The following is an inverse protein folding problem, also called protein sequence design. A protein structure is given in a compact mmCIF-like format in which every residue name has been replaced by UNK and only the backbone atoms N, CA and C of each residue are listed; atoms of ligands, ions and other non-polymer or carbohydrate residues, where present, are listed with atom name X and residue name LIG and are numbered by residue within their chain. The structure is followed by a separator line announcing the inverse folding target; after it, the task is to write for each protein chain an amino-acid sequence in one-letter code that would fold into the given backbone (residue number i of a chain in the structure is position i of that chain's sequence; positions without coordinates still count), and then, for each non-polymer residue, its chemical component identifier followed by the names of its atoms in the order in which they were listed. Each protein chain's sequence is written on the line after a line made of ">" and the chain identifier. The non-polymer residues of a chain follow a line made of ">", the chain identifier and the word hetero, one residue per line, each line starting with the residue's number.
data_IF_721864271991
#
_entry.id   IF_721864271991
#
_cell.length_a   1.000
_cell.length_b   1.000
_cell.length_c   1.000
_cell.angle_alpha   90.00
_cell.angle_beta   90.00
_cell.angle_gamma   90.00
#
_symmetry.space_group_name_H-M   'P 1'
#
loop_
_entity.id
_entity.type
_entity.pdbx_description
1 polymer ?
#
# COMPACT_ATOMS: atom_id res chain seq x y z
N UNK A 1 -45.83 -87.74 16.76
CA UNK A 1 -44.12 -87.14 17.13
C UNK A 1 -43.92 -85.78 16.74
N UNK A 2 -43.98 -85.47 17.17
CA UNK A 2 -43.55 -83.90 16.64
C UNK A 2 -41.95 -83.11 16.84
N UNK A 3 -41.19 -82.75 15.85
CA UNK A 3 -39.79 -82.09 15.74
C UNK A 3 -39.74 -81.03 16.76
N UNK A 4 -39.29 -80.93 17.51
CA UNK A 4 -38.25 -80.20 18.02
C UNK A 4 -38.04 -78.51 17.20
N UNK A 5 -38.51 -76.71 17.40
CA UNK A 5 -38.26 -75.94 17.00
C UNK A 5 -36.48 -75.16 17.33
N UNK A 6 -35.68 -74.36 16.36
CA UNK A 6 -34.50 -74.34 16.55
C UNK A 6 -34.27 -72.87 17.52
N UNK A 7 -33.33 -72.50 18.11
CA UNK A 7 -33.60 -71.72 18.87
C UNK A 7 -33.01 -70.01 18.31
N UNK A 8 -33.79 -68.82 18.41
CA UNK A 8 -33.21 -67.56 18.06
C UNK A 8 -32.13 -67.21 18.81
N UNK A 9 -31.13 -66.56 18.44
CA UNK A 9 -29.79 -65.63 18.30
C UNK A 9 -30.38 -64.47 19.37
N UNK A 10 -29.37 -64.19 20.17
CA UNK A 10 -29.79 -63.16 21.15
C UNK A 10 -29.11 -61.72 20.35
N UNK A 11 -28.96 -60.38 20.13
CA UNK A 11 -28.68 -59.93 19.45
C UNK A 11 -27.67 -59.21 20.31
N UNK A 12 -26.39 -59.37 20.34
CA UNK A 12 -25.31 -58.87 21.27
C UNK A 12 -25.10 -56.90 20.44
N UNK A 13 -25.05 -56.83 21.81
CA UNK A 13 -24.37 -55.41 22.26
C UNK A 13 -23.05 -55.12 21.26
N UNK A 14 -23.21 -53.85 20.82
CA UNK A 14 -22.36 -53.43 19.68
C UNK A 14 -22.20 -52.63 18.96
N UNK A 15 -23.20 -51.49 19.60
CA UNK A 15 -23.62 -50.05 19.08
C UNK A 15 -23.50 -49.08 19.22
N UNK A 16 -22.72 -48.99 20.44
CA UNK A 16 -22.47 -47.80 21.25
C UNK A 16 -20.93 -47.31 21.19
N UNK A 17 -19.77 -47.92 20.42
CA UNK A 17 -18.82 -47.65 20.95
C UNK A 17 -17.84 -46.78 19.55
N UNK A 18 -19.02 -46.88 18.27
CA UNK A 18 -18.53 -46.03 17.18
C UNK A 18 -19.02 -44.78 16.89
N UNK A 19 -19.87 -44.67 17.98
CA UNK A 19 -20.57 -43.03 17.91
C UNK A 19 -19.93 -42.08 18.52
N UNK A 20 -18.90 -42.39 19.43
CA UNK A 20 -18.07 -41.35 19.89
C UNK A 20 -16.82 -41.35 19.10
N UNK A 21 -16.32 -41.83 17.92
CA UNK A 21 -15.20 -42.03 17.88
C UNK A 21 -15.20 -40.58 16.25
N UNK A 22 -16.46 -41.25 15.28
CA UNK A 22 -16.75 -40.32 14.44
C UNK A 22 -17.14 -38.83 15.30
N UNK A 23 -17.53 -38.45 16.27
CA UNK A 23 -17.80 -37.14 17.11
C UNK A 23 -16.53 -36.65 17.23
N UNK A 24 -15.40 -37.27 17.23
CA UNK A 24 -14.13 -36.85 17.98
C UNK A 24 -13.20 -36.28 16.75
N UNK A 25 -13.91 -36.75 15.29
CA UNK A 25 -13.21 -36.40 13.35
C UNK A 25 -13.73 -35.33 13.31
N UNK A 26 -14.80 -34.49 14.04
CA UNK A 26 -15.64 -33.60 12.90
C UNK A 26 -15.21 -32.76 14.57
N UNK A 27 -13.95 -32.08 14.87
CA UNK A 27 -13.38 -31.03 14.96
C UNK A 27 -13.47 -30.09 14.15
N UNK A 28 -14.14 -29.27 13.18
CA UNK A 28 -14.28 -28.40 12.54
C UNK A 28 -13.26 -27.44 13.03
N UNK A 29 -12.03 -27.33 12.47
CA UNK A 29 -11.19 -26.03 12.87
C UNK A 29 -12.07 -25.29 12.27
N UNK A 30 -12.84 -24.06 12.85
CA UNK A 30 -13.34 -23.11 12.64
C UNK A 30 -11.99 -22.31 12.66
N UNK A 31 -11.59 -21.77 10.75
CA UNK A 31 -11.23 -21.11 10.34
C UNK A 31 -11.72 -19.55 10.93
N UNK A 32 -11.17 -19.16 12.04
CA UNK A 32 -11.42 -17.98 12.15
C UNK A 32 -11.58 -17.04 11.32
N UNK A 33 -12.34 -16.93 11.07
CA UNK A 33 -12.51 -15.75 9.67
C UNK A 33 -12.14 -14.32 10.73
N UNK A 34 -10.58 -14.18 9.96
CA UNK A 34 -10.04 -12.88 10.66
C UNK A 34 -10.88 -12.19 9.52
N UNK A 35 -10.82 -11.25 10.62
CA UNK A 35 -11.67 -9.64 9.94
C UNK A 35 -10.94 -9.31 8.91
N UNK A 36 -10.99 -9.05 7.98
CA UNK A 36 -10.68 -8.68 6.58
C UNK A 36 -10.14 -6.90 7.38
N UNK A 37 -8.82 -6.51 7.19
CA UNK A 37 -8.44 -4.84 7.58
C UNK A 37 -8.95 -4.26 6.17
N UNK A 38 -9.63 -2.99 6.51
CA UNK A 38 -9.91 -1.88 5.55
C UNK A 38 -8.88 -1.46 5.09
N UNK A 39 -8.95 -1.34 3.99
CA UNK A 39 -7.51 -0.64 2.83
C UNK A 39 -8.09 0.21 2.20
N UNK A 40 -7.81 1.77 2.27
CA UNK A 40 -8.60 2.91 1.20
C UNK A 40 -7.03 2.92 0.26
N UNK A 41 -7.85 3.09 -1.10
CA UNK A 41 -6.60 3.27 -2.12
C UNK A 41 -7.33 5.08 -2.28
N UNK A 42 -7.25 6.12 -2.21
CA UNK A 42 -6.90 7.15 -2.54
C UNK A 42 -5.96 7.99 -3.46
N UNK A 43 -6.39 8.78 -4.65
CA UNK A 43 -5.91 9.41 -4.91
C UNK A 43 -5.92 11.07 -4.72
N UNK A 44 -4.80 11.43 -3.69
CA UNK A 44 -4.91 12.63 -3.21
C UNK A 44 -4.25 13.78 -4.08
N UNK A 45 -4.89 14.44 -4.27
CA UNK A 45 -4.91 16.17 -5.19
C UNK A 45 -3.44 16.68 -4.67
N UNK A 46 -3.22 17.58 -6.39
CA UNK A 46 -2.21 18.29 -5.15
C UNK A 46 -2.21 19.42 -4.39
N UNK A 47 -1.98 19.72 -3.50
CA UNK A 47 -2.22 21.47 -2.41
C UNK A 47 -2.78 20.47 -1.03
N UNK A 48 -3.39 19.43 -1.12
CA UNK A 48 -4.12 18.63 -0.28
C UNK A 48 -2.81 18.07 1.10
N UNK A 49 -3.25 18.62 2.28
CA UNK A 49 -2.07 18.02 3.28
C UNK A 49 -2.67 16.51 4.15
N UNK A 50 -1.64 15.80 4.40
CA UNK A 50 -1.85 14.26 4.51
C UNK A 50 -2.02 14.00 5.78
N UNK A 51 -3.13 14.70 6.24
CA UNK A 51 -3.38 14.66 7.37
C UNK A 51 -5.30 14.83 7.89
N UNK A 52 -5.62 14.52 8.54
CA UNK A 52 -7.10 14.64 9.03
C UNK A 52 -7.48 15.64 9.71
N UNK A 53 -6.27 16.66 11.02
CA UNK A 53 -6.67 17.77 11.54
C UNK A 53 -6.54 18.60 10.60
N UNK A 54 -7.93 19.69 10.77
CA UNK A 54 -8.02 20.91 9.85
C UNK A 54 -6.93 21.95 10.04
N UNK A 55 -6.56 22.66 8.60
CA UNK A 55 -5.73 23.48 9.01
C UNK A 55 -6.37 24.77 8.11
N UNK A 56 -5.96 25.92 8.64
CA UNK A 56 -7.34 26.91 8.02
C UNK A 56 -6.75 27.34 6.82
N UNK A 57 -7.87 27.32 5.88
CA UNK A 57 -7.25 28.08 4.32
C UNK A 57 -6.43 26.63 3.30
N UNK A 58 -6.56 25.23 3.83
CA UNK A 58 -5.61 23.79 3.29
C UNK A 58 -6.94 22.85 3.67
N UNK A 59 -6.80 22.43 2.03
CA UNK A 59 -7.44 21.04 2.19
C UNK A 59 -6.92 20.21 2.89
N UNK A 60 -7.59 19.06 3.65
CA UNK A 60 -6.85 17.93 4.30
C UNK A 60 -7.43 17.07 4.08
N UNK A 61 -6.76 15.68 4.47
CA UNK A 61 -7.60 14.27 3.77
C UNK A 61 -9.51 14.08 4.67
N UNK A 62 -9.50 14.55 5.71
CA UNK A 62 -10.70 14.74 6.20
C UNK A 62 -12.16 15.05 4.75
N UNK A 63 -11.55 15.94 3.96
CA UNK A 63 -12.15 17.07 3.22
C UNK A 63 -12.81 15.97 1.71
N UNK A 64 -11.73 14.57 1.95
CA UNK A 64 -11.65 13.97 0.87
C UNK A 64 -12.43 12.64 1.36
N UNK A 65 -11.49 11.95 2.28
CA UNK A 65 -12.29 10.44 2.94
C UNK A 65 -12.77 10.90 4.39
N UNK A 66 -14.53 10.21 3.90
CA UNK A 66 -15.02 10.67 5.62
C UNK A 66 -15.73 9.82 5.88
N UNK A 67 -14.32 8.64 5.99
CA UNK A 67 -14.14 7.02 6.78
C UNK A 67 -13.49 7.06 8.15
N UNK A 68 -14.06 7.07 8.88
CA UNK A 68 -13.75 7.14 10.67
C UNK A 68 -12.39 6.09 11.09
N UNK A 69 -11.92 6.64 11.48
CA UNK A 69 -10.77 5.61 12.53
C UNK A 69 -10.04 5.13 11.69
N UNK A 70 -10.01 6.06 10.12
CA UNK A 70 -8.23 5.49 9.43
C UNK A 70 -7.24 6.25 9.62
N UNK A 71 -6.05 5.92 9.08
CA UNK A 71 -4.87 6.44 9.40
C UNK A 71 -3.79 6.68 8.12
N UNK A 72 -3.41 7.44 7.61
CA UNK A 72 -2.23 6.83 6.42
C UNK A 72 -1.28 5.77 6.51
N UNK A 73 -1.18 5.11 5.62
CA UNK A 73 0.47 4.19 5.94
C UNK A 73 1.27 4.62 4.91
N UNK A 74 2.11 6.03 5.43
CA UNK A 74 3.00 6.49 4.68
C UNK A 74 2.20 7.66 4.36
N UNK A 75 3.67 9.10 4.53
CA UNK A 75 3.16 10.28 3.77
C UNK A 75 3.77 10.41 2.45
N UNK A 76 2.48 11.48 2.12
CA UNK A 76 2.83 12.22 0.80
C UNK A 76 2.68 13.70 0.53
N UNK A 77 3.89 14.37 0.32
CA UNK A 77 3.96 15.59 0.93
C UNK A 77 2.59 16.78 -0.06
N UNK A 78 2.36 17.78 0.53
CA UNK A 78 0.87 18.41 -0.33
C UNK A 78 1.63 19.08 -1.50
N UNK A 79 2.29 19.08 -2.12
CA UNK A 79 3.14 19.38 -3.54
C UNK A 79 3.31 18.02 -4.43
N UNK A 80 2.31 17.13 -4.15
CA UNK A 80 2.49 16.13 -4.64
C UNK A 80 1.36 15.07 -4.58
N UNK A 81 1.20 14.37 -5.71
CA UNK A 81 -0.61 13.90 -6.05
C UNK A 81 -0.26 12.14 -6.32
N UNK A 82 -1.45 11.68 -6.32
CA UNK A 82 -1.63 10.13 -6.36
C UNK A 82 -2.03 9.56 -5.11
N UNK A 83 -1.48 7.96 -5.27
CA UNK A 83 -1.71 7.01 -4.51
C UNK A 83 -1.47 7.66 -2.84
N UNK A 84 -2.31 7.58 -2.22
CA UNK A 84 -2.30 7.27 -0.22
C UNK A 84 -3.18 6.43 -0.21
N UNK A 85 -2.36 5.35 0.63
CA UNK A 85 -3.15 4.32 1.36
C UNK A 85 -3.23 4.51 2.78
N UNK A 86 -4.34 4.60 3.04
CA UNK A 86 -5.28 5.11 4.69
C UNK A 86 -5.46 3.12 4.96
N UNK A 87 -5.43 2.91 6.31
CA UNK A 87 -6.52 1.51 6.88
C UNK A 87 -6.17 1.91 8.44
N UNK A 88 -7.45 1.34 9.04
CA UNK A 88 -7.80 1.38 10.30
C UNK A 88 -6.63 0.25 10.98
N UNK A 89 -6.07 -0.75 10.42
CA UNK A 89 -5.69 -1.30 11.21
C UNK A 89 -3.79 -1.19 11.13
N UNK A 90 -3.24 -1.04 12.37
CA UNK A 90 -1.89 -0.34 12.52
C UNK A 90 -1.17 -1.44 12.18
N UNK A 91 -1.31 -2.86 11.92
CA UNK A 91 0.10 -3.81 11.44
C UNK A 91 -0.22 -3.53 10.09
N UNK A 92 -1.23 -3.81 9.11
CA UNK A 92 -1.29 -3.30 8.12
C UNK A 92 -0.26 -2.05 7.45
N UNK A 93 -0.49 -0.93 8.25
CA UNK A 93 -0.12 0.18 8.66
C UNK A 93 1.24 0.66 8.67
N UNK A 94 1.71 -0.17 9.66
CA UNK A 94 3.49 -0.87 9.84
C UNK A 94 3.84 -1.43 8.78
N UNK A 95 3.03 -2.15 8.52
CA UNK A 95 3.78 -3.14 6.75
C UNK A 95 4.29 -2.24 5.83
N UNK A 96 3.17 -1.32 5.37
CA UNK A 96 3.09 -0.47 4.24
C UNK A 96 4.25 0.30 4.32
N UNK A 97 4.34 1.07 5.83
CA UNK A 97 5.35 2.50 5.86
C UNK A 97 6.45 2.62 6.36
N UNK A 98 6.86 1.60 6.72
CA UNK A 98 8.29 0.42 7.98
C UNK A 98 9.51 0.46 6.29
N UNK A 99 10.34 0.97 5.99
CA UNK A 99 11.39 1.20 5.01
C UNK A 99 11.85 -0.31 4.91
N UNK A 100 11.54 -1.25 6.10
CA UNK A 100 12.29 -2.44 6.44
C UNK A 100 11.71 -3.42 5.39
N UNK A 101 10.44 -3.22 5.52
CA UNK A 101 9.56 -4.32 4.38
C UNK A 101 9.83 -4.01 2.64
N UNK A 102 10.57 -2.64 2.42
CA UNK A 102 11.02 -2.23 1.09
C UNK A 102 9.39 -2.07 0.54
N UNK A 103 8.68 -2.03 0.46
CA UNK A 103 7.64 -2.07 -0.68
C UNK A 103 7.68 -1.11 -1.50
N UNK A 104 8.14 -1.69 -3.46
CA UNK A 104 8.28 -0.57 -4.28
C UNK A 104 7.07 0.10 -3.84
N UNK A 105 7.50 1.95 -4.31
CA UNK A 105 6.87 3.13 -4.54
C UNK A 105 7.48 3.51 -6.03
N UNK A 106 6.13 3.68 -7.13
CA UNK A 106 6.24 3.73 -8.45
C UNK A 106 6.22 5.38 -8.40
N UNK A 107 6.93 6.33 -8.66
CA UNK A 107 6.57 6.96 -9.35
C UNK A 107 6.67 8.03 -10.55
N UNK A 108 5.79 8.97 -10.91
CA UNK A 108 5.84 9.33 -12.03
C UNK A 108 6.26 11.05 -12.29
N UNK A 109 7.05 11.01 -12.58
CA UNK A 109 7.70 12.48 -12.27
C UNK A 109 8.25 13.25 -13.38
N UNK A 110 7.59 14.44 -14.11
CA UNK A 110 7.77 15.35 -14.41
C UNK A 110 8.51 16.35 -14.41
N UNK A 111 10.04 16.19 -15.35
CA UNK A 111 11.16 16.87 -15.07
C UNK A 111 11.43 18.09 -15.50
N UNK A 112 12.35 19.09 -15.42
CA UNK A 112 12.45 20.16 -16.47
C UNK A 112 13.89 19.91 -17.00
N UNK A 113 13.88 19.73 -18.02
CA UNK A 113 15.00 19.37 -18.73
C UNK A 113 15.04 18.08 -19.56
N UNK A 114 15.56 17.01 -20.01
CA UNK A 114 15.96 15.70 -20.80
C UNK A 114 17.15 15.33 -20.53
N UNK A 115 16.96 14.24 -19.01
CA UNK A 115 17.66 13.80 -18.54
C UNK A 115 18.97 12.71 -19.35
N UNK A 116 20.08 12.34 -19.55
CA UNK A 116 20.58 11.67 -20.49
C UNK A 116 20.67 10.74 -20.09
N UNK A 117 21.31 9.67 -20.40
CA UNK A 117 22.04 8.08 -19.98
C UNK A 117 22.48 8.20 -18.72
N UNK A 118 23.42 9.33 -19.13
CA UNK A 118 24.27 9.60 -17.62
C UNK A 118 23.52 9.84 -16.08
N UNK A 119 22.72 11.14 -16.55
CA UNK A 119 21.97 11.47 -15.60
C UNK A 119 20.98 10.08 -14.81
N UNK A 120 20.53 9.38 -15.88
CA UNK A 120 19.92 8.33 -15.89
C UNK A 120 20.48 7.17 -14.63
N UNK A 121 22.16 6.98 -14.75
CA UNK A 121 22.45 5.64 -14.41
C UNK A 121 23.04 6.33 -12.97
N UNK A 122 23.13 7.68 -13.11
CA UNK A 122 23.72 8.14 -11.66
C UNK A 122 22.40 8.23 -10.65
N UNK A 123 21.03 8.43 -11.06
CA UNK A 123 19.55 8.41 -10.67
C UNK A 123 19.81 6.08 -9.81
N UNK A 124 19.73 5.52 -11.04
CA UNK A 124 19.99 3.99 -10.96
C UNK A 124 20.86 3.84 -9.72
N UNK A 125 22.13 4.45 -9.71
CA UNK A 125 23.36 3.81 -8.82
C UNK A 125 23.27 4.41 -7.33
N UNK A 126 22.05 5.17 -7.06
CA UNK A 126 21.93 5.85 -5.72
C UNK A 126 22.70 6.97 -5.83
N UNK A 127 22.00 8.21 -5.15
CA UNK A 127 22.06 9.92 -5.12
C UNK A 127 23.11 10.18 -3.90
N UNK A 128 23.87 10.49 -3.55
CA UNK A 128 24.51 11.52 -2.36
C UNK A 128 23.48 13.05 -2.43
N UNK A 129 22.88 12.99 -1.30
CA UNK A 129 21.81 14.39 -0.73
C UNK A 129 23.11 14.97 0.38
N UNK A 130 23.87 14.84 0.81
CA UNK A 130 24.53 15.78 1.53
C UNK A 130 24.27 15.01 3.16
N UNK A 131 23.21 14.40 3.67
CA UNK A 131 22.72 13.74 4.95
C UNK A 131 22.28 12.62 5.01
N UNK A 132 22.51 11.82 3.76
CA UNK A 132 21.81 10.22 3.33
C UNK A 132 22.82 9.97 1.73
N UNK A 133 23.14 9.06 1.52
CA UNK A 133 23.27 8.57 0.29
C UNK A 133 21.58 7.65 -0.08
N UNK A 134 21.45 7.66 -1.05
CA UNK A 134 19.85 7.05 -1.66
C UNK A 134 20.30 5.11 -1.87
N UNK A 135 19.69 4.65 -1.67
CA UNK A 135 19.56 2.96 -2.25
C UNK A 135 19.35 3.45 -3.73
N UNK A 136 20.07 2.03 -4.17
CA UNK A 136 20.01 1.98 -6.19
C UNK A 136 18.75 1.85 -6.08
N UNK A 137 18.02 2.34 -7.35
CA UNK A 137 16.61 2.51 -7.95
C UNK A 137 16.18 2.11 -9.23
N UNK A 138 14.88 1.69 -9.62
CA UNK A 138 14.78 2.11 -11.29
C UNK A 138 14.47 3.13 -11.38
N UNK A 139 14.93 4.03 -12.49
CA UNK A 139 14.82 4.96 -13.17
C UNK A 139 15.07 4.54 -14.90
N UNK A 140 13.40 5.42 -15.77
CA UNK A 140 13.68 5.54 -17.35
C UNK A 140 12.99 6.30 -17.26
N UNK A 141 13.34 6.66 -18.63
CA UNK A 141 12.38 7.79 -19.22
C UNK A 141 11.24 7.29 -20.03
N UNK A 142 9.80 8.05 -19.54
CA UNK A 142 8.71 7.47 -20.37
C UNK A 142 8.19 8.54 -20.98
N UNK A 143 6.65 8.16 -21.44
CA UNK A 143 6.10 9.01 -22.19
C UNK A 143 5.23 9.84 -21.50
N UNK A 144 4.26 11.20 -20.82
CA UNK A 144 3.27 11.12 -19.93
C UNK A 144 2.10 10.08 -20.87
N UNK A 145 1.58 9.62 -19.52
CA UNK A 145 0.40 8.45 -19.24
C UNK A 145 -0.57 9.06 -19.90
N UNK A 146 -1.56 8.46 -21.11
CA UNK A 146 -2.21 8.73 -21.29
C UNK A 146 -3.86 9.54 -20.12
N UNK A 147 -3.80 8.11 -19.51
CA UNK A 147 -4.49 8.61 -18.39
C UNK A 147 -4.33 9.94 -17.14
N UNK A 148 -2.76 10.21 -17.64
CA UNK A 148 -2.82 11.32 -16.21
C UNK A 148 -3.96 12.31 -16.34
N UNK A 149 -4.50 12.91 -15.62
CA UNK A 149 -5.09 14.35 -15.39
C UNK A 149 -4.37 15.28 -15.48
N UNK A 150 -5.29 16.29 -15.89
CA UNK A 150 -4.66 17.98 -15.68
C UNK A 150 -4.24 18.49 -15.02
N UNK A 151 -3.11 18.93 -14.18
CA UNK A 151 -3.07 19.35 -12.77
C UNK A 151 -3.75 20.64 -12.28
N UNK A 152 -4.32 20.77 -11.73
CA UNK A 152 -4.91 22.08 -10.98
C UNK A 152 -3.81 22.66 -9.37
N UNK A 153 -3.65 23.92 -9.67
CA UNK A 153 -3.22 24.37 -10.74
C UNK A 153 -2.17 24.00 -12.02
N UNK A 154 -1.76 24.37 -12.58
CA UNK A 154 -1.52 23.73 -13.89
C UNK A 154 -0.02 23.93 -13.93
N UNK A 155 1.25 23.08 -13.72
CA UNK A 155 2.54 23.51 -14.00
C UNK A 155 3.36 24.36 -14.68
N UNK A 156 3.59 25.21 -14.09
CA UNK A 156 4.40 26.45 -14.74
C UNK A 156 4.89 25.93 -15.96
N UNK A 157 4.72 26.26 -17.00
CA UNK A 157 5.38 25.94 -18.24
C UNK A 157 6.37 27.30 -18.69
N UNK A 158 7.52 26.81 -19.31
CA UNK A 158 8.86 27.93 -19.93
C UNK A 158 9.05 27.49 -21.16
N UNK A 159 8.41 28.06 -21.95
CA UNK A 159 8.49 27.77 -23.17
C UNK A 159 9.96 27.26 -24.37
N UNK A 160 10.90 27.56 -23.19
CA UNK A 160 12.79 27.38 -23.87
C UNK A 160 13.20 26.31 -22.88
N UNK A 161 12.54 25.47 -21.77
CA UNK A 161 13.26 24.73 -21.07
C UNK A 161 12.16 23.37 -21.29
N UNK A 162 12.70 22.37 -22.10
CA UNK A 162 11.65 20.88 -22.55
C UNK A 162 11.37 20.42 -21.30
N UNK A 163 10.72 19.53 -21.19
CA UNK A 163 10.13 19.16 -19.94
C UNK A 163 10.35 17.30 -20.38
N UNK A 164 10.40 16.60 -19.37
CA UNK A 164 10.20 15.44 -20.21
C UNK A 164 9.61 14.32 -18.70
N UNK A 165 9.09 13.06 -18.70
CA UNK A 165 8.36 12.40 -17.76
C UNK A 165 9.57 11.22 -17.54
N UNK A 166 9.90 10.79 -16.27
CA UNK A 166 10.36 9.74 -15.41
C UNK A 166 9.50 8.75 -15.05
N UNK A 167 9.62 7.50 -15.02
CA UNK A 167 9.38 6.22 -13.76
C UNK A 167 10.16 6.34 -13.10
N UNK A 168 10.15 6.26 -11.95
CA UNK A 168 11.27 5.90 -10.39
C UNK A 168 10.58 5.15 -9.71
N UNK A 169 11.25 4.08 -9.28
CA UNK A 169 10.68 2.76 -8.36
C UNK A 169 11.63 2.90 -7.29
N UNK A 170 11.07 3.34 -5.91
CA UNK A 170 11.99 3.29 -4.74
C UNK A 170 11.61 1.78 -3.70
N UNK A 171 12.42 1.60 -3.56
CA UNK A 171 12.24 0.66 -2.20
C UNK A 171 12.47 1.22 -0.47
N UNK A 172 12.40 2.57 -0.40
CA UNK A 172 12.87 3.89 0.68
C UNK A 172 11.67 5.11 0.74
N UNK A 173 11.71 5.72 1.61
CA UNK A 173 10.76 7.08 1.50
C UNK A 173 11.55 7.84 2.18
N UNK A 174 12.27 8.24 2.27
CA UNK A 174 12.55 9.65 2.59
C UNK A 174 12.28 11.00 2.14
N UNK A 175 12.27 11.84 3.43
CA UNK A 175 12.03 13.68 3.40
C UNK A 175 11.79 13.88 2.01
N UNK A 176 11.37 14.12 0.94
CA UNK A 176 11.08 14.89 -0.53
C UNK A 176 12.18 13.91 -1.16
N UNK A 177 12.50 13.02 -1.36
CA UNK A 177 13.60 12.01 -1.78
C UNK A 177 13.81 12.35 -3.37
N UNK A 178 12.49 11.61 -3.89
CA UNK A 178 12.70 11.87 -5.15
C UNK A 178 12.93 13.24 -5.71
N UNK A 179 12.26 14.45 -5.25
CA UNK A 179 12.46 15.96 -5.70
C UNK A 179 14.01 16.01 -5.45
N UNK A 180 14.31 15.49 -4.40
CA UNK A 180 16.30 15.76 -3.56
C UNK A 180 17.22 15.42 -4.97
N UNK A 181 16.75 13.74 -5.24
CA UNK A 181 17.60 13.19 -6.46
C UNK A 181 17.14 13.72 -7.51
N UNK A 182 16.27 13.90 -8.34
CA UNK A 182 15.66 14.68 -9.74
C UNK A 182 17.18 16.26 -9.85
N UNK A 183 16.64 16.91 -8.74
CA UNK A 183 17.76 18.11 -8.38
C UNK A 183 19.01 18.04 -8.35
N UNK A 184 19.50 17.38 -7.38
CA UNK A 184 20.91 16.64 -7.37
C UNK A 184 21.43 15.98 -8.65
N UNK A 185 20.98 15.16 -9.63
CA UNK A 185 21.49 15.46 -11.01
C UNK A 185 21.10 16.22 -12.14
N UNK A 186 20.51 17.16 -11.85
CA UNK A 186 20.23 18.88 -12.30
C UNK A 186 19.15 18.93 -13.30
N UNK A 187 17.65 17.73 -13.03
CA UNK A 187 16.51 18.01 -13.48
C UNK A 187 15.93 18.37 -12.33
N UNK A 188 15.10 19.64 -11.68
CA UNK A 188 14.64 19.60 -11.18
C UNK A 188 13.22 19.23 -11.24
N UNK A 189 12.11 18.47 -10.18
CA UNK A 189 10.99 17.90 -10.34
C UNK A 189 9.83 19.21 -10.43
N UNK A 190 9.17 19.01 -11.43
CA UNK A 190 8.25 19.97 -11.72
C UNK A 190 6.78 19.32 -11.21
N UNK A 191 6.81 18.05 -11.10
CA UNK A 191 5.13 17.20 -10.78
C UNK A 191 5.64 15.86 -10.61
N UNK A 192 4.98 15.39 -9.87
CA UNK A 192 4.94 14.50 -8.58
C UNK A 192 3.92 13.40 -8.75
N UNK A 193 3.77 12.50 -9.07
CA UNK A 193 2.86 11.66 -9.19
C UNK A 193 2.88 10.28 -8.22
N UNK A 194 2.41 9.59 -7.41
CA UNK A 194 2.95 8.24 -6.83
C UNK A 194 1.86 7.16 -7.76
N UNK A 195 2.12 6.64 -8.65
CA UNK A 195 1.17 5.66 -9.23
C UNK A 195 0.90 4.43 -8.52
N UNK A 196 2.18 3.91 -8.20
CA UNK A 196 1.88 2.14 -7.42
C UNK A 196 2.53 2.50 -5.87
N UNK A 197 2.00 1.42 -5.02
CA UNK A 197 2.62 1.35 -3.62
C UNK A 197 2.42 -0.10 -3.89
N UNK A 198 3.31 -0.94 -3.96
CA UNK A 198 3.63 -2.89 -3.91
C UNK A 198 2.71 -3.09 -5.04
N UNK A 199 1.71 -3.76 -4.64
CA UNK A 199 0.41 -4.32 -5.60
C UNK A 199 -1.07 -3.56 -5.76
N UNK A 200 -0.83 -1.96 -4.98
CA UNK A 200 -2.12 -1.26 -4.89
C UNK A 200 -1.76 -0.34 -6.42
N UNK A 201 -2.40 0.05 -6.68
CA UNK A 201 -2.34 0.80 -8.05
C UNK A 201 -3.24 2.20 -8.20
N UNK A 202 -3.26 3.05 -8.77
CA UNK A 202 -4.12 4.37 -8.57
C UNK A 202 -5.33 3.95 -10.07
N UNK A 203 -5.22 3.20 -10.90
CA UNK A 203 -5.70 2.14 -12.08
C UNK A 203 -7.35 2.90 -11.63
N UNK A 204 -7.74 4.00 -12.64
CA UNK A 204 -9.65 4.35 -12.70
C UNK A 204 -9.96 5.12 -11.32
N UNK A 205 -9.17 5.92 -10.80
CA UNK A 205 -9.24 6.75 -9.75
C UNK A 205 -9.16 8.21 -10.25
N UNK A 206 -9.76 8.89 -9.97
CA UNK A 206 -9.85 9.96 -10.68
C UNK A 206 -9.03 11.23 -9.38
N UNK A 207 -8.75 12.41 -9.69
CA UNK A 207 -8.41 13.30 -8.20
C UNK A 207 -9.32 13.33 -7.31
N UNK A 208 -8.71 12.86 -6.13
CA UNK A 208 -10.18 13.21 -4.88
C UNK A 208 -10.62 12.39 -4.46
N UNK A 209 -10.79 11.17 -5.55
CA UNK A 209 -11.70 9.80 -5.30
C UNK A 209 -11.14 8.46 -4.82
N UNK A 210 -11.48 7.58 -4.22
CA UNK A 210 -11.28 6.37 -3.39
C UNK A 210 -11.63 5.54 -3.44
N UNK A 211 -11.54 4.45 -3.30
CA UNK A 211 -11.64 3.08 -3.14
C UNK A 211 -11.74 2.23 -1.97
N UNK A 212 -12.63 1.18 -1.23
CA UNK A 212 -12.11 0.73 -0.20
C UNK A 212 -11.97 -1.08 -0.56
N UNK A 213 -10.74 -1.30 -0.21
CA UNK A 213 -10.25 -3.04 -1.10
C UNK A 213 -10.31 -3.99 0.99
N UNK A 214 -11.00 -4.67 0.73
CA UNK A 214 -10.49 -5.75 1.63
C UNK A 214 -9.27 -6.58 1.67
N UNK A 215 -8.30 -6.40 2.62
CA UNK A 215 -6.69 -7.07 2.50
C UNK A 215 -6.79 -8.08 3.66
N UNK A 216 -6.28 -8.86 3.85
CA UNK A 216 -6.24 -10.24 4.79
C UNK A 216 -5.02 -9.02 5.66
N UNK A 217 -5.48 -9.46 6.96
CA UNK A 217 -4.76 -8.81 8.44
C UNK A 217 -3.66 -8.83 8.14
N UNK A 218 -2.20 -8.33 8.25
CA UNK A 218 -0.76 -8.75 8.12
C UNK A 218 -0.95 -9.61 9.55
N UNK A 219 0.61 -10.23 9.70
CA UNK A 219 0.88 -10.65 10.52
C UNK A 219 1.35 -10.18 11.96
N UNK A 220 0.53 -10.11 13.07
CA UNK A 220 0.47 -9.40 14.24
C UNK A 220 1.88 -9.67 14.63
N UNK A 221 2.49 -8.84 15.15
CA UNK A 221 3.77 -8.97 16.30
C UNK A 221 3.33 -9.58 17.38
N UNK A 222 4.49 -10.62 17.85
CA UNK A 222 4.22 -10.94 19.32
C UNK A 222 3.57 -10.30 20.02
N UNK A 223 2.81 -10.40 21.04
CA UNK A 223 2.42 -9.42 21.97
C UNK A 223 3.54 -9.54 23.15
N UNK A 224 4.58 -8.69 23.33
CA UNK A 224 5.29 -8.35 23.98
C UNK A 224 4.47 -8.11 25.10
N UNK A 225 4.56 -8.92 26.21
CA UNK A 225 4.17 -8.72 27.81
C UNK A 225 4.81 -8.36 28.68
N UNK A 226 4.82 -6.54 28.37
CA UNK A 226 5.20 -6.41 29.35
C UNK A 226 5.32 -6.40 30.65
N UNK A 227 6.44 -7.62 31.24
CA UNK A 227 6.11 -7.74 32.87
C UNK A 227 6.45 -6.40 34.11
N UNK A 228 5.22 -5.68 34.02
CA UNK A 228 5.25 -4.62 35.46
C UNK A 228 6.08 -5.49 36.27
N UNK A 229 7.67 -5.08 36.90
CA UNK A 229 7.94 -4.58 38.14
C UNK A 229 7.17 -4.03 38.53
#
# INVERSE_FOLDING_TARGET
>A
MRPGRPGQPVPGANSRAQTEDERRRCRFIAIRAFPLSRLILLNKPFGVLCQFTAEPGKATLKDYVPVPDVYAAGRLDSDSEGLLLLTDDGALQHRIADPRHKLPKTYLVQVEGEPDETALARLRAGVDLGDFVTLSCEARQVDEPEWLWPRVPPVRFRKTVPTCWLEIVLREGKNRQVRRMTAKVGFPTLRLVRARIGEWALEGLAPGEWREVAVPPGPRPPRVFSRKR
#
